data_IF_950113448073
#
_entry.id   IF_950113448073
#
_cell.length_a   1.000
_cell.length_b   1.000
_cell.length_c   1.000
_cell.angle_alpha   90.00
_cell.angle_beta   90.00
_cell.angle_gamma   90.00
#
_symmetry.space_group_name_H-M   'P 1'
#
loop_
_entity.id
_entity.type
_entity.pdbx_description
1 polymer ?
#
# COMPACT_ATOMS: atom_id res chain seq x y z
N UNK A 1 -6.86 12.44 1.47
CA UNK A 1 -5.50 13.15 2.14
C UNK A 1 -4.59 14.11 1.53
N UNK A 2 -4.75 14.37 0.27
CA UNK A 2 -4.15 15.51 -0.32
C UNK A 2 -4.50 16.89 0.22
N UNK A 3 -6.22 16.95 0.40
CA UNK A 3 -6.46 17.93 0.99
C UNK A 3 -6.26 18.29 2.47
N UNK A 4 -5.97 17.21 3.12
CA UNK A 4 -5.43 17.31 4.67
C UNK A 4 -4.23 17.50 4.32
N UNK A 5 -2.92 17.20 3.41
CA UNK A 5 -1.94 17.11 4.00
C UNK A 5 -0.90 15.98 4.50
N UNK A 6 -0.64 15.43 3.70
CA UNK A 6 0.18 14.17 3.90
C UNK A 6 1.49 14.51 2.96
N UNK A 7 2.56 13.89 3.82
CA UNK A 7 3.43 13.94 2.94
C UNK A 7 4.02 12.96 1.95
N UNK A 8 3.25 11.68 2.36
CA UNK A 8 3.14 10.41 1.70
C UNK A 8 1.97 9.58 1.41
N UNK A 9 1.42 9.87 0.15
CA UNK A 9 0.19 8.75 -0.01
C UNK A 9 0.49 7.06 -0.31
N UNK A 10 0.16 6.92 0.38
CA UNK A 10 -0.09 4.88 0.76
C UNK A 10 -0.66 4.16 -0.83
N UNK A 11 -0.63 3.62 -1.10
CA UNK A 11 -1.35 2.72 -2.07
C UNK A 11 -1.17 1.15 -2.27
N UNK A 12 -1.94 0.60 -2.38
CA UNK A 12 -1.98 -1.08 -2.98
C UNK A 12 -2.18 -0.81 -4.35
N UNK A 13 -1.24 -2.00 -5.17
CA UNK A 13 -1.90 -2.29 -6.68
C UNK A 13 -2.43 -3.94 -6.51
N UNK A 14 -2.86 -4.28 -7.86
CA UNK A 14 -3.36 -5.01 -8.46
C UNK A 14 -2.83 -5.36 -9.66
N UNK A 15 -2.91 -6.42 -10.70
CA UNK A 15 -2.18 -6.41 -12.32
C UNK A 15 -3.48 -7.33 -12.52
N UNK A 16 -4.45 -7.15 -13.77
CA UNK A 16 -5.63 -7.76 -14.38
C UNK A 16 -4.67 -8.60 -15.24
N UNK A 17 -5.46 -10.25 -15.46
CA UNK A 17 -5.80 -10.68 -16.55
C UNK A 17 -4.99 -10.22 -17.79
N UNK A 18 -5.39 -8.57 -18.45
CA UNK A 18 -4.84 -8.10 -19.53
C UNK A 18 -3.63 -7.05 -19.27
N UNK A 19 -3.15 -7.30 -18.07
CA UNK A 19 -2.04 -6.90 -17.85
C UNK A 19 -1.49 -5.59 -17.24
N UNK A 20 -3.74 -4.51 -16.87
CA UNK A 20 -3.70 -3.33 -16.18
C UNK A 20 -3.15 -3.36 -14.64
N UNK A 21 -3.45 -2.22 -14.00
CA UNK A 21 -2.68 -1.69 -13.02
C UNK A 21 -3.98 -1.39 -12.56
N UNK A 22 -4.31 -1.65 -11.45
CA UNK A 22 -5.69 -1.18 -10.46
C UNK A 22 -4.90 -0.95 -8.94
N UNK A 23 -6.24 -0.14 -8.33
CA UNK A 23 -5.63 0.07 -7.37
C UNK A 23 -6.62 -0.18 -6.42
N UNK A 24 -5.83 -1.35 -5.61
CA UNK A 24 -6.56 -2.19 -4.65
C UNK A 24 -5.63 -3.46 -3.94
N UNK A 25 -6.31 -3.19 -2.71
CA UNK A 25 -5.30 -4.10 -1.73
C UNK A 25 -5.90 -5.44 -1.70
N UNK A 26 -7.26 -6.10 -1.75
CA UNK A 26 -7.72 -7.31 -1.91
C UNK A 26 -7.68 -7.66 -3.56
N UNK A 27 -6.77 -8.93 -3.37
CA UNK A 27 -6.37 -9.61 -4.75
C UNK A 27 -7.90 -10.52 -5.12
N UNK A 28 -9.02 -10.20 -4.20
CA UNK A 28 -10.26 -11.00 -4.68
C UNK A 28 -10.94 -9.77 -4.97
N UNK A 29 -11.98 -9.48 -5.77
CA UNK A 29 -12.86 -8.56 -5.80
C UNK A 29 -13.60 -8.84 -4.57
N UNK A 30 -13.69 -7.91 -3.36
CA UNK A 30 -14.35 -8.02 -2.41
C UNK A 30 -15.47 -7.55 -2.45
N UNK A 31 -16.70 -8.50 -1.98
CA UNK A 31 -18.48 -8.05 -1.62
C UNK A 31 -18.83 -6.37 -0.24
N UNK A 32 -17.74 -7.00 0.30
CA UNK A 32 -17.51 -5.18 1.25
C UNK A 32 -17.08 -3.84 0.77
N UNK A 33 -16.57 -4.28 -0.37
CA UNK A 33 -16.02 -2.65 -0.79
C UNK A 33 -16.93 -2.76 -2.54
N UNK A 34 -17.41 -3.92 -3.68
CA UNK A 34 -17.60 -3.73 -4.55
C UNK A 34 -18.84 -4.48 -5.03
N UNK A 35 -19.51 -3.77 -5.70
CA UNK A 35 -20.75 -4.58 -5.90
C UNK A 35 -21.06 -5.30 -7.56
N UNK A 36 -21.33 -6.36 -8.30
CA UNK A 36 -22.01 -6.67 -9.00
C UNK A 36 -22.54 -5.71 -9.78
N UNK A 37 -22.48 -5.06 -11.19
CA UNK A 37 -23.70 -4.79 -11.87
C UNK A 37 -24.45 -4.69 -13.15
N UNK A 38 -23.40 -5.23 -14.00
CA UNK A 38 -23.95 -6.16 -15.26
C UNK A 38 -22.66 -6.78 -15.38
N UNK A 39 -22.75 -7.69 -16.38
CA UNK A 39 -21.55 -8.53 -17.48
C UNK A 39 -21.40 -7.68 -18.35
N UNK A 40 -19.72 -7.55 -18.82
CA UNK A 40 -19.32 -7.27 -19.56
C UNK A 40 -19.75 -7.14 -21.19
N UNK A 41 -20.30 -8.33 -21.61
CA UNK A 41 -20.60 -8.76 -22.17
C UNK A 41 -22.11 -9.57 -21.77
N UNK A 42 -23.21 -9.82 -22.93
CA UNK A 42 -24.16 -10.87 -22.11
C UNK A 42 -23.49 -12.40 -22.69
N UNK A 43 -23.95 -13.13 -21.08
CA UNK A 43 -23.51 -14.14 -21.43
C UNK A 43 -22.06 -14.13 -20.92
N UNK A 44 -21.47 -13.83 -20.71
CA UNK A 44 -19.88 -13.53 -19.81
C UNK A 44 -19.93 -14.83 -19.03
N UNK A 45 -19.52 -15.84 -19.35
CA UNK A 45 -19.02 -17.19 -17.99
C UNK A 45 -18.36 -17.15 -17.28
N UNK A 46 -17.79 -15.47 -16.93
CA UNK A 46 -16.94 -15.37 -15.48
C UNK A 46 -17.98 -14.32 -14.61
N UNK A 47 -19.63 -13.66 -15.09
CA UNK A 47 -19.74 -12.94 -14.54
C UNK A 47 -20.73 -14.07 -13.52
N UNK A 48 -21.02 -14.10 -12.30
CA UNK A 48 -20.47 -12.31 -11.40
C UNK A 48 -18.84 -12.59 -10.67
N UNK A 49 -18.68 -11.10 -11.16
CA UNK A 49 -17.30 -10.73 -10.87
C UNK A 49 -16.64 -10.93 -9.37
N UNK A 50 -17.92 -10.21 -8.67
CA UNK A 50 -17.32 -10.33 -6.94
C UNK A 50 -16.74 -11.84 -6.84
N UNK A 51 -15.81 -11.85 -5.66
CA UNK A 51 -15.20 -13.14 -5.45
C UNK A 51 -14.36 -13.44 -6.11
N UNK A 52 -13.83 -13.35 -7.64
CA UNK A 52 -12.81 -13.72 -8.66
C UNK A 52 -11.47 -12.81 -8.09
N UNK A 53 -10.63 -13.59 -7.93
CA UNK A 53 -9.08 -13.36 -8.50
C UNK A 53 -9.02 -12.00 -9.55
N UNK A 54 -8.44 -10.82 -8.90
CA UNK A 54 -8.25 -9.81 -9.91
C UNK A 54 -7.36 -10.11 -11.17
N UNK A 55 -6.33 -10.85 -10.99
CA UNK A 55 -5.78 -11.38 -11.84
C UNK A 55 -6.52 -12.53 -12.71
N UNK A 56 -7.82 -12.89 -12.82
CA UNK A 56 -8.33 -13.71 -13.93
C UNK A 56 -9.65 -12.89 -14.38
N UNK A 57 -9.43 -11.42 -14.33
CA UNK A 57 -10.25 -10.86 -14.71
C UNK A 57 -9.73 -9.70 -15.65
N UNK A 58 -10.52 -9.19 -17.11
CA UNK A 58 -9.93 -8.16 -17.51
C UNK A 58 -10.35 -7.00 -17.13
N UNK A 59 -9.51 -5.63 -17.51
CA UNK A 59 -9.94 -4.04 -17.03
C UNK A 59 -11.44 -4.18 -17.12
N UNK A 60 -11.76 -4.89 -18.51
CA UNK A 60 -13.21 -4.37 -18.98
C UNK A 60 -14.25 -5.12 -18.04
N UNK A 61 -13.86 -5.82 -17.50
CA UNK A 61 -14.83 -6.49 -16.63
C UNK A 61 -14.69 -6.32 -14.82
N UNK A 62 -13.38 -5.66 -14.54
CA UNK A 62 -13.25 -5.04 -13.48
C UNK A 62 -13.84 -3.37 -13.36
N UNK A 63 -14.17 -2.54 -14.35
CA UNK A 63 -14.97 -1.72 -15.08
C UNK A 63 -15.69 -1.38 -15.00
N UNK A 64 -16.67 -2.75 -15.17
CA UNK A 64 -18.47 -2.69 -14.86
C UNK A 64 -18.69 -2.91 -12.87
N UNK A 65 -17.83 -3.21 -12.14
CA UNK A 65 -18.16 -2.93 -11.43
C UNK A 65 -18.77 -1.60 -10.20
N UNK A 66 -19.40 -1.99 -9.20
CA UNK A 66 -19.41 -0.33 -8.43
C UNK A 66 -18.66 -0.67 -7.42
N UNK A 67 -17.49 0.52 -6.66
CA UNK A 67 -16.79 0.05 -5.90
C UNK A 67 -16.91 0.99 -4.92
N UNK A 68 -17.94 2.24 -4.82
CA UNK A 68 -18.36 3.08 -4.24
C UNK A 68 -19.86 3.26 -3.29
N UNK A 69 -20.19 2.99 -3.42
CA UNK A 69 -21.70 2.55 -3.15
C UNK A 69 -22.09 1.93 -1.48
N UNK A 70 -21.10 0.89 -1.19
CA UNK A 70 -20.87 0.17 0.10
C UNK A 70 -20.33 0.41 1.30
N UNK A 71 -20.63 1.32 2.23
CA UNK A 71 -20.25 1.04 3.51
C UNK A 71 -19.13 0.57 3.99
N UNK A 72 -18.26 0.42 4.64
CA UNK A 72 -17.75 -0.15 5.48
C UNK A 72 -17.59 -0.24 7.06
N UNK A 73 -18.29 -0.66 7.84
CA UNK A 73 -18.95 -0.92 9.23
C UNK A 73 -17.53 -0.10 10.09
N UNK A 74 -16.45 -0.60 9.93
CA UNK A 74 -15.32 -0.04 10.51
C UNK A 74 -14.52 1.25 9.81
N UNK A 75 -15.57 2.09 8.98
CA UNK A 75 -15.42 3.16 8.23
C UNK A 75 -16.09 4.13 8.19
N UNK A 76 -16.84 4.53 9.68
CA UNK A 76 -17.63 5.25 10.02
C UNK A 76 -18.12 6.68 8.78
N UNK A 77 -17.00 7.37 8.71
CA UNK A 77 -16.44 8.76 7.96
C UNK A 77 -16.39 8.51 6.65
N UNK A 78 -16.20 7.24 5.65
CA UNK A 78 -16.33 7.23 4.40
C UNK A 78 -17.62 8.01 3.85
N UNK A 79 -16.90 8.63 3.10
CA UNK A 79 -17.73 9.16 1.71
C UNK A 79 -17.70 8.16 0.67
N UNK A 80 -19.16 8.10 0.50
CA UNK A 80 -19.19 7.06 -0.51
C UNK A 80 -19.56 8.13 -2.44
N UNK A 81 -19.03 7.56 -3.22
CA UNK A 81 -19.37 7.69 -4.31
C UNK A 81 -19.67 6.45 -5.38
N UNK A 82 -21.37 6.64 -4.99
CA UNK A 82 -22.23 5.48 -5.77
C UNK A 82 -21.72 5.26 -7.12
N UNK A 83 -21.28 4.11 -7.65
CA UNK A 83 -21.07 3.91 -9.39
C UNK A 83 -20.20 4.54 -9.64
N UNK A 84 -18.96 5.06 -8.82
CA UNK A 84 -17.08 4.70 -9.26
C UNK A 84 -16.90 3.32 -8.92
N UNK A 85 -16.14 3.34 -10.57
CA UNK A 85 -15.77 1.76 -10.47
C UNK A 85 -14.22 2.11 -10.24
N UNK A 86 -13.37 1.11 -9.80
CA UNK A 86 -11.93 0.53 -9.65
C UNK A 86 -11.32 1.48 -10.41
N UNK A 87 -10.11 2.56 -9.33
CA UNK A 87 -9.43 3.72 -10.38
C UNK A 87 -7.97 2.50 -10.90
N UNK A 88 -7.22 2.95 -12.14
CA UNK A 88 -6.27 2.64 -12.13
C UNK A 88 -5.08 3.08 -11.45
N UNK A 89 -3.86 2.87 -11.93
CA UNK A 89 -2.38 3.66 -10.87
C UNK A 89 -2.31 4.82 -11.94
N UNK A 90 -2.62 4.45 -12.83
CA UNK A 90 -2.45 6.35 -13.65
C UNK A 90 -3.73 7.27 -13.61
N UNK A 91 -4.71 6.98 -12.97
CA UNK A 91 -5.77 7.71 -12.45
C UNK A 91 -5.50 8.69 -11.09
N UNK A 92 -4.61 7.77 -10.20
CA UNK A 92 -4.29 8.57 -8.85
C UNK A 92 -2.45 9.26 -9.65
N UNK A 93 -2.05 9.05 -10.28
CA UNK A 93 -0.81 9.84 -11.15
C UNK A 93 -1.31 11.37 -11.55
N UNK A 94 -2.96 11.12 -12.15
CA UNK A 94 -3.44 12.16 -12.86
C UNK A 94 -3.94 12.88 -11.90
N UNK A 95 -4.36 12.54 -11.01
CA UNK A 95 -5.35 12.96 -9.50
C UNK A 95 -3.91 13.74 -9.10
N UNK A 96 -2.52 13.28 -8.60
CA UNK A 96 -1.68 14.09 -8.16
C UNK A 96 -1.19 15.35 -8.97
N UNK A 97 -0.91 15.30 -9.98
CA UNK A 97 -0.51 16.35 -10.63
C UNK A 97 -1.77 17.14 -11.13
N UNK A 98 -2.41 17.25 -11.36
CA UNK A 98 -3.54 18.10 -11.01
C UNK A 98 -3.94 18.74 -9.98
N UNK A 99 -3.31 18.57 -8.98
CA UNK A 99 -3.20 18.65 -7.61
C UNK A 99 -1.98 19.80 -7.39
N UNK A 100 -1.20 19.47 -8.36
CA UNK A 100 0.67 20.30 -8.25
C UNK A 100 0.95 19.99 -7.12
N UNK A 101 0.98 18.74 -6.48
CA UNK A 101 1.03 18.12 -5.35
C UNK A 101 2.65 17.68 -5.52
N UNK A 102 3.77 18.28 -6.14
CA UNK A 102 5.21 17.59 -6.26
C UNK A 102 5.93 17.53 -4.79
N UNK A 103 5.46 17.61 -3.92
CA UNK A 103 5.82 17.71 -2.51
C UNK A 103 5.63 16.06 -1.96
N UNK A 104 4.21 15.35 -2.96
CA UNK A 104 3.75 14.66 -1.95
C UNK A 104 4.66 13.34 -2.86
N UNK A 105 4.94 12.05 -2.09
CA UNK A 105 5.08 11.07 -2.48
C UNK A 105 4.59 9.96 -2.68
N UNK A 106 4.68 8.81 -3.43
CA UNK A 106 3.58 7.83 -3.48
C UNK A 106 4.36 6.76 -3.60
N UNK A 107 3.82 5.88 -2.08
CA UNK A 107 4.48 4.67 -1.48
C UNK A 107 3.75 3.46 -1.99
N UNK A 108 4.11 2.64 -3.58
CA UNK A 108 3.13 1.88 -3.82
C UNK A 108 3.45 0.84 -3.77
N UNK A 109 2.58 -0.13 -3.48
CA UNK A 109 2.72 -1.57 -2.86
C UNK A 109 2.47 -3.03 -4.23
N UNK A 110 3.47 -3.26 -4.47
CA UNK A 110 3.02 -4.42 -5.37
C UNK A 110 2.51 -5.99 -4.17
N UNK A 111 1.11 -5.46 -4.27
CA UNK A 111 0.84 -6.56 -3.52
C UNK A 111 0.93 -8.24 -4.04
N UNK A 112 1.77 -8.79 -4.87
CA UNK A 112 2.01 -10.35 -4.85
C UNK A 112 2.05 -11.27 -3.60
N UNK A 113 1.16 -12.09 -3.74
CA UNK A 113 0.68 -13.05 -2.79
C UNK A 113 1.74 -14.48 -2.52
N UNK A 114 2.93 -14.06 -2.38
CA UNK A 114 4.42 -15.15 -2.05
C UNK A 114 4.13 -16.58 -1.77
N UNK A 115 2.63 -16.43 -0.99
CA UNK A 115 2.38 -17.77 -0.24
C UNK A 115 1.50 -18.67 -1.25
N UNK A 116 0.93 -17.59 -2.26
CA UNK A 116 -0.69 -18.25 -3.07
C UNK A 116 0.05 -17.45 -4.15
N UNK A 117 1.57 -18.28 -4.88
CA UNK A 117 1.43 -17.27 -6.29
C UNK A 117 0.61 -17.18 -7.65
N UNK A 118 -0.49 -18.45 -7.52
CA UNK A 118 -1.45 -18.05 -8.83
C UNK A 118 -2.79 -16.90 -7.81
N UNK A 119 -2.73 -16.53 -7.06
CA UNK A 119 -3.49 -15.06 -6.90
C UNK A 119 -3.58 -14.19 -7.20
N UNK A 120 -2.40 -14.30 -7.61
CA UNK A 120 -1.81 -12.77 -8.24
C UNK A 120 -0.94 -12.83 -9.60
N UNK A 121 -0.92 -11.67 -10.13
CA UNK A 121 0.11 -11.95 -11.34
C UNK A 121 1.32 -12.63 -10.85
N UNK A 122 2.20 -13.15 -12.32
CA UNK A 122 3.63 -13.45 -11.63
C UNK A 122 4.10 -12.14 -11.72
N UNK A 123 5.60 -12.01 -10.53
CA UNK A 123 6.16 -11.03 -9.91
C UNK A 123 6.67 -10.27 -11.03
N UNK A 124 7.18 -10.76 -12.04
CA UNK A 124 7.87 -10.18 -13.29
C UNK A 124 6.79 -9.59 -14.37
N UNK A 125 5.47 -10.13 -13.87
CA UNK A 125 4.54 -9.02 -14.92
C UNK A 125 3.97 -8.77 -14.34
N UNK A 126 3.71 -8.72 -12.82
CA UNK A 126 3.75 -7.67 -11.98
C UNK A 126 4.27 -6.25 -11.78
N UNK A 127 5.77 -6.68 -11.49
CA UNK A 127 6.85 -5.18 -11.47
C UNK A 127 6.33 -4.50 -12.54
N UNK A 128 6.86 -5.07 -13.59
CA UNK A 128 7.02 -4.72 -15.04
C UNK A 128 5.66 -3.90 -15.29
N UNK A 129 4.61 -4.29 -15.02
CA UNK A 129 3.88 -3.47 -15.64
C UNK A 129 2.96 -2.07 -14.17
N UNK A 130 3.56 -2.49 -13.13
CA UNK A 130 3.74 -1.10 -12.56
C UNK A 130 4.86 -0.13 -12.80
N UNK A 131 6.17 -0.51 -13.04
CA UNK A 131 7.54 0.25 -13.66
C UNK A 131 6.92 0.48 -14.98
N UNK A 132 6.08 0.23 -15.47
CA UNK A 132 5.75 0.86 -17.11
C UNK A 132 4.31 2.04 -16.90
N UNK A 133 3.89 1.48 -15.93
CA UNK A 133 3.11 3.16 -15.38
C UNK A 133 3.80 4.41 -14.93
N UNK A 134 4.36 4.18 -13.98
CA UNK A 134 5.63 5.60 -13.35
C UNK A 134 6.18 5.48 -14.50
N UNK A 135 6.74 5.07 -15.23
CA UNK A 135 7.65 5.18 -16.42
C UNK A 135 7.07 6.49 -17.52
N UNK A 136 5.45 5.60 -17.75
CA UNK A 136 5.00 6.60 -18.37
C UNK A 136 4.28 7.42 -18.10
N UNK A 137 4.01 7.26 -16.63
CA UNK A 137 4.00 8.79 -16.00
C UNK A 137 4.66 10.01 -15.89
N UNK A 138 5.82 9.55 -16.00
CA UNK A 138 7.15 10.08 -15.55
C UNK A 138 7.23 10.61 -14.00
N UNK A 139 6.79 9.59 -12.73
CA UNK A 139 6.46 9.74 -11.82
C UNK A 139 7.68 9.59 -10.88
N UNK A 140 8.68 8.65 -11.39
CA UNK A 140 10.31 8.13 -10.93
C UNK A 140 10.23 8.92 -9.44
N UNK A 141 10.67 10.23 -9.68
CA UNK A 141 11.30 11.11 -8.51
C UNK A 141 10.07 11.29 -7.42
N UNK A 142 8.90 10.57 -7.55
CA UNK A 142 7.93 10.84 -6.29
C UNK A 142 7.19 9.37 -6.00
N UNK A 143 8.22 8.66 -6.44
CA UNK A 143 7.26 7.11 -5.97
C UNK A 143 8.65 6.55 -5.33
N UNK A 144 8.23 5.92 -3.84
CA UNK A 144 8.97 4.71 -3.61
C UNK A 144 7.73 3.46 -3.98
N UNK A 145 8.55 2.02 -3.65
CA UNK A 145 8.34 0.80 -4.33
C UNK A 145 8.48 -0.56 -2.96
N UNK A 146 6.86 -0.41 -2.64
CA UNK A 146 6.73 -1.53 -1.60
C UNK A 146 6.37 -2.83 -1.61
N UNK A 147 6.70 -3.77 -0.90
CA UNK A 147 6.07 -4.65 -1.15
C UNK A 147 6.56 -6.19 0.15
N UNK A 148 5.69 -6.96 0.55
CA UNK A 148 6.00 -8.49 1.34
C UNK A 148 6.76 -9.03 0.60
N UNK A 149 6.63 -9.18 -0.72
CA UNK A 149 7.19 -10.02 -1.64
C UNK A 149 8.82 -9.57 -1.72
N UNK A 150 9.81 -9.61 -1.17
CA UNK A 150 11.25 -9.12 -1.13
C UNK A 150 12.15 -9.89 -2.45
N UNK A 151 11.05 -10.67 -2.87
CA UNK A 151 11.39 -10.82 -4.52
C UNK A 151 11.18 -10.16 -5.70
N UNK A 152 10.77 -9.70 -5.59
CA UNK A 152 9.79 -7.78 -6.54
C UNK A 152 10.57 -7.03 -5.82
N UNK A 153 10.84 -6.82 -4.89
CA UNK A 153 12.46 -5.22 -4.50
C UNK A 153 13.21 -5.93 -5.22
N UNK A 154 13.85 -6.62 -4.98
CA UNK A 154 15.03 -7.39 -5.29
C UNK A 154 15.02 -6.85 -6.76
N UNK A 155 14.14 -7.39 -7.76
CA UNK A 155 13.56 -7.12 -9.64
C UNK A 155 14.00 -5.70 -9.42
N UNK A 156 12.50 -4.94 -8.41
CA UNK A 156 12.94 -3.80 -9.01
C UNK A 156 14.48 -2.97 -9.10
N UNK A 157 14.89 -3.55 -7.67
CA UNK A 157 16.69 -2.73 -7.61
C UNK A 157 17.41 -3.07 -8.80
N UNK A 158 17.02 -4.23 -9.82
CA UNK A 158 17.49 -4.76 -10.68
C UNK A 158 17.01 -3.95 -11.95
N UNK A 159 15.94 -3.21 -11.92
CA UNK A 159 15.51 -2.66 -13.47
C UNK A 159 15.63 -1.40 -13.23
N UNK A 160 15.27 -0.61 -12.01
CA UNK A 160 15.38 0.31 -11.69
C UNK A 160 16.34 0.66 -10.57
N UNK A 161 17.29 0.88 -10.31
CA UNK A 161 18.16 1.23 -9.17
C UNK A 161 17.98 2.07 -8.52
N UNK A 162 17.96 3.54 -9.14
CA UNK A 162 17.28 4.58 -8.55
C UNK A 162 15.69 5.09 -7.69
N UNK A 163 14.93 3.96 -7.87
CA UNK A 163 13.96 4.08 -7.38
C UNK A 163 14.09 3.43 -5.64
N UNK A 164 13.74 3.99 -4.88
CA UNK A 164 13.37 3.48 -2.96
C UNK A 164 12.74 2.53 -3.11
N UNK A 165 13.17 1.28 -2.37
CA UNK A 165 12.97 0.10 -2.21
C UNK A 165 12.34 0.08 -0.91
N UNK A 166 11.35 -0.28 0.13
CA UNK A 166 10.70 -0.16 0.98
C UNK A 166 10.47 -1.65 1.36
N UNK A 167 10.95 -2.00 2.55
CA UNK A 167 10.01 -4.15 2.89
C UNK A 167 9.95 -4.03 3.67
N UNK A 168 8.33 -4.13 3.56
CA UNK A 168 7.43 -4.80 4.31
C UNK A 168 7.52 -5.93 5.12
N UNK A 169 6.89 -6.19 6.54
CA UNK A 169 6.97 -7.50 6.70
C UNK A 169 5.54 -7.60 7.86
N UNK A 170 4.95 -8.51 7.70
CA UNK A 170 4.04 -9.05 9.31
C UNK A 170 4.80 -9.95 10.17
N UNK A 171 6.36 -9.20 10.73
CA UNK A 171 6.73 -10.04 11.90
C UNK A 171 7.19 -11.33 11.29
N UNK A 172 6.54 -12.16 12.40
CA UNK A 172 7.30 -13.59 12.52
C UNK A 172 6.67 -14.46 11.29
N UNK A 173 5.33 -14.32 11.00
CA UNK A 173 3.98 -14.89 10.48
C UNK A 173 5.03 -14.85 8.82
N UNK A 174 5.69 -13.52 8.84
CA UNK A 174 6.46 -13.73 7.29
C UNK A 174 8.03 -14.08 6.87
N UNK A 175 8.37 -13.12 8.02
CA UNK A 175 10.11 -12.95 8.19
C UNK A 175 10.20 -15.37 8.61
N UNK A 176 9.65 -15.96 9.51
CA UNK A 176 9.63 -17.60 9.95
C UNK A 176 10.65 -17.71 10.23
N UNK A 177 11.34 -17.10 11.21
CA UNK A 177 12.59 -17.08 12.16
C UNK A 177 12.52 -18.68 12.85
N UNK A 178 13.48 -19.57 12.55
CA UNK A 178 13.70 -21.00 13.44
C UNK A 178 13.01 -21.81 12.59
N UNK A 179 12.31 -21.82 12.01
CA UNK A 179 10.82 -23.13 10.92
C UNK A 179 12.18 -23.34 9.77
N UNK A 180 11.65 -24.45 9.48
CA UNK A 180 12.29 -25.40 8.43
C UNK A 180 12.11 -24.98 7.04
N UNK A 181 13.10 -24.13 6.10
CA UNK A 181 13.11 -23.62 5.01
C UNK A 181 12.87 -22.36 4.72
N UNK A 182 12.66 -22.08 3.74
CA UNK A 182 13.02 -20.35 3.12
C UNK A 182 11.74 -19.61 2.87
N UNK A 183 11.48 -19.09 4.18
CA UNK A 183 9.90 -17.91 3.75
C UNK A 183 9.73 -17.58 2.04
N UNK A 184 8.44 -17.86 1.79
CA UNK A 184 8.28 -17.32 0.41
C UNK A 184 8.37 -15.77 0.08
N UNK A 185 8.13 -15.04 1.22
CA UNK A 185 8.34 -13.69 1.15
C UNK A 185 9.05 -13.09 1.14
N UNK A 186 10.69 -13.91 1.37
CA UNK A 186 11.89 -13.16 1.59
C UNK A 186 12.87 -13.23 0.10
N UNK A 187 12.06 -13.55 -0.64
CA UNK A 187 12.30 -13.76 -2.25
C UNK A 187 14.09 -15.11 -2.60
N UNK A 188 14.04 -15.88 -1.70
CA UNK A 188 14.70 -16.99 -1.75
C UNK A 188 15.96 -16.89 -0.61
N UNK A 189 15.72 -15.31 0.59
CA UNK A 189 16.34 -15.50 1.48
C UNK A 189 15.90 -16.26 2.82
N UNK A 190 17.25 -16.95 3.49
CA UNK A 190 16.36 -17.18 4.95
C UNK A 190 16.83 -16.56 5.61
N UNK A 191 16.37 -16.20 6.68
CA UNK A 191 16.26 -15.04 8.11
C UNK A 191 17.07 -15.80 9.51
N UNK A 192 17.02 -16.64 9.14
CA UNK A 192 18.08 -17.76 10.19
C UNK A 192 19.37 -17.59 9.53
N UNK A 193 19.85 -16.99 8.47
CA UNK A 193 21.34 -17.02 8.00
C UNK A 193 21.78 -15.34 7.82
N UNK A 194 21.07 -14.54 8.53
CA UNK A 194 21.44 -13.60 8.54
C UNK A 194 22.01 -13.47 11.07
N UNK A 195 22.93 -12.48 10.79
CA UNK A 195 23.31 -11.34 12.01
C UNK A 195 22.34 -11.08 12.93
N UNK A 196 22.46 -11.40 14.42
CA UNK A 196 21.25 -10.45 15.09
C UNK A 196 20.65 -11.73 16.56
N UNK A 197 20.76 -11.13 17.20
CA UNK A 197 20.41 -11.62 18.58
C UNK A 197 18.65 -11.62 18.73
N UNK A 198 18.01 -11.02 17.96
CA UNK A 198 16.62 -10.81 18.13
C UNK A 198 15.95 -10.85 16.21
N UNK A 199 14.98 -11.44 16.23
CA UNK A 199 14.08 -11.64 14.79
C UNK A 199 14.63 -10.16 14.37
N UNK A 200 13.92 -8.78 15.02
CA UNK A 200 14.28 -7.43 14.18
C UNK A 200 15.56 -7.19 13.48
N UNK A 201 16.61 -7.48 15.00
CA UNK A 201 17.96 -7.25 14.43
C UNK A 201 17.92 -8.07 12.91
N UNK A 202 17.93 -9.51 13.11
CA UNK A 202 17.86 -10.09 11.51
C UNK A 202 17.55 -9.45 10.44
N UNK A 203 16.15 -8.99 10.58
CA UNK A 203 15.21 -8.29 9.53
C UNK A 203 16.45 -7.04 9.14
N UNK A 204 16.38 -6.36 10.23
CA UNK A 204 17.40 -5.06 9.11
C UNK A 204 18.77 -5.79 8.74
N UNK A 205 19.47 -6.53 8.96
CA UNK A 205 20.56 -7.25 8.25
C UNK A 205 19.88 -7.91 7.11
N UNK A 206 19.03 -8.33 6.99
CA UNK A 206 18.46 -8.94 5.55
C UNK A 206 18.00 -8.06 4.63
N UNK A 207 16.91 -7.26 5.05
CA UNK A 207 16.84 -6.07 4.30
C UNK A 207 18.16 -5.41 3.66
N UNK A 208 18.89 -4.63 4.41
CA UNK A 208 20.66 -4.44 4.16
C UNK A 208 21.05 -5.10 3.45
N UNK A 209 21.01 -6.32 2.89
CA UNK A 209 21.61 -7.34 2.18
C UNK A 209 21.70 -6.99 0.90
N UNK A 210 20.21 -6.58 0.37
CA UNK A 210 19.63 -6.06 -0.96
C UNK A 210 19.42 -4.81 -0.93
N UNK A 211 20.22 -3.98 -0.53
CA UNK A 211 19.85 -2.43 -0.45
C UNK A 211 18.44 -1.89 -0.23
N UNK A 212 17.74 -2.11 0.62
CA UNK A 212 16.29 -1.31 1.37
C UNK A 212 16.75 -0.34 1.46
N UNK A 213 15.95 0.80 1.03
CA UNK A 213 16.12 2.07 1.67
C UNK A 213 15.09 2.68 3.24
N UNK A 214 14.06 1.89 3.03
CA UNK A 214 12.97 1.96 4.24
C UNK A 214 12.53 0.28 4.73
N UNK A 215 12.11 0.17 5.74
CA UNK A 215 11.65 -0.63 6.85
C UNK A 215 10.33 -0.45 6.95
N UNK A 216 9.41 -0.83 6.65
CA UNK A 216 8.36 -1.09 6.80
C UNK A 216 7.74 -2.13 7.77
N UNK A 217 8.37 -2.29 8.80
CA UNK A 217 7.23 -3.51 9.64
C UNK A 217 6.13 -3.12 10.22
N UNK A 218 5.51 -3.73 10.46
CA UNK A 218 3.86 -4.06 11.53
C UNK A 218 4.80 -3.34 12.63
N UNK A 219 3.53 -2.54 13.35
CA UNK A 219 3.54 -2.15 14.63
C UNK A 219 3.99 -2.70 15.90
N UNK A 220 2.99 -4.34 15.56
CA UNK A 220 3.42 -4.68 16.93
C UNK A 220 2.64 -6.07 16.43
N UNK A 221 2.51 -6.89 17.51
CA UNK A 221 1.53 -8.47 17.49
C UNK A 221 0.63 -8.26 18.66
N UNK A 222 -1.09 -8.63 18.57
CA UNK A 222 -1.62 -8.77 17.56
C UNK A 222 -1.70 -7.55 16.61
N UNK A 223 -1.32 -7.30 15.10
CA UNK A 223 -1.53 -6.42 13.78
C UNK A 223 -2.57 -5.57 14.05
N UNK A 224 -3.98 -5.76 15.19
CA UNK A 224 -5.20 -5.06 15.43
C UNK A 224 -4.96 -4.56 16.73
N UNK A 225 -3.95 -4.66 17.51
CA UNK A 225 -4.01 -4.52 18.32
C UNK A 225 -2.91 -3.18 18.80
N UNK A 226 -2.90 -2.67 20.23
CA UNK A 226 -2.63 -1.41 20.30
C UNK A 226 -1.79 -1.37 21.58
N UNK A 227 -1.03 0.18 21.93
CA UNK A 227 0.07 -0.27 23.17
C UNK A 227 -1.07 -0.34 24.04
N UNK A 228 -0.86 -0.86 25.66
CA UNK A 228 -1.73 -0.70 26.67
C UNK A 228 -2.36 -1.94 26.72
N UNK A 229 -3.03 -2.76 25.51
CA UNK A 229 -3.96 -3.75 25.37
C UNK A 229 -3.76 -4.91 25.59
N UNK A 230 -4.13 -5.80 26.09
CA UNK A 230 -3.58 -7.24 27.71
C UNK A 230 -3.12 -8.09 25.89
N UNK A 231 -1.80 -8.51 26.41
CA UNK A 231 -1.65 -9.13 25.13
C UNK A 231 -0.49 -8.59 23.84
N UNK A 232 -0.61 -7.25 23.86
CA UNK A 232 -0.15 -6.86 23.13
C UNK A 232 1.54 -6.51 22.72
N UNK A 233 2.35 -6.84 21.91
CA UNK A 233 3.90 -6.84 21.89
C UNK A 233 4.21 -5.93 20.73
N UNK A 234 4.78 -5.06 21.28
CA UNK A 234 5.50 -3.82 19.91
C UNK A 234 6.68 -5.21 18.96
N UNK A 235 6.31 -4.85 17.73
CA UNK A 235 7.32 -5.47 16.56
C UNK A 235 8.59 -4.31 16.42
N UNK A 236 7.80 -2.99 16.14
CA UNK A 236 8.61 -1.89 15.71
C UNK A 236 9.05 -1.21 17.17
N UNK A 237 10.55 -1.56 17.54
CA UNK A 237 10.63 -0.92 18.93
C UNK A 237 11.89 0.13 18.52
N UNK A 238 12.14 0.95 19.96
CA UNK A 238 13.68 1.72 19.69
C UNK A 238 15.08 1.42 19.30
N UNK A 239 15.42 0.05 19.40
CA UNK A 239 16.10 -0.51 19.43
C UNK A 239 16.09 -1.08 18.00
N UNK A 240 14.87 -1.47 16.96
CA UNK A 240 15.00 -1.70 15.43
C UNK A 240 14.99 -0.16 14.63
N UNK A 241 14.58 0.58 15.14
CA UNK A 241 14.72 1.92 14.51
C UNK A 241 16.40 2.06 15.09
N UNK A 242 16.94 2.17 16.36
CA UNK A 242 18.14 2.46 16.29
C UNK A 242 19.15 1.52 15.26
N UNK A 243 18.85 0.68 15.16
CA UNK A 243 19.57 -0.68 14.20
C UNK A 243 19.33 -0.82 12.50
N UNK A 244 18.14 -0.15 12.29
CA UNK A 244 17.86 0.88 10.75
C UNK A 244 18.36 2.05 10.82
N UNK A 245 18.80 2.56 11.58
CA UNK A 245 19.47 4.06 11.21
C UNK A 245 20.86 3.98 11.04
N UNK A 246 21.62 3.02 11.89
CA UNK A 246 22.61 2.80 11.95
C UNK A 246 23.31 1.79 10.34
N UNK A 247 21.90 1.09 9.93
CA UNK A 247 22.41 0.77 8.71
C UNK A 247 21.90 1.31 7.64
N UNK A 248 21.76 2.61 7.85
CA UNK A 248 21.44 3.41 6.68
C UNK A 248 19.70 3.75 6.69
N UNK A 249 19.26 3.02 6.86
CA UNK A 249 17.24 2.54 6.62
C UNK A 249 16.13 3.85 7.25
N UNK A 250 15.28 4.19 6.78
CA UNK A 250 14.49 4.82 7.15
C UNK A 250 13.09 3.95 8.02
N UNK A 251 12.86 3.94 8.85
CA UNK A 251 11.46 3.03 9.82
C UNK A 251 10.35 4.04 9.49
N UNK A 252 9.16 2.80 8.67
CA UNK A 252 7.86 3.73 8.40
C UNK A 252 6.80 2.11 8.95
N UNK A 253 6.36 2.53 10.22
CA UNK A 253 5.77 1.15 10.35
C UNK A 253 3.68 1.58 10.09
N UNK A 254 3.39 0.01 9.96
CA UNK A 254 2.16 0.76 9.71
C UNK A 254 1.14 -0.74 10.54
N UNK A 255 -0.08 -0.70 10.48
CA UNK A 255 -1.12 0.48 10.49
C UNK A 255 -1.54 0.54 11.54
N UNK A 256 -0.63 2.32 11.80
CA UNK A 256 -1.64 2.73 13.08
C UNK A 256 -2.28 3.68 13.14
N UNK A 257 -3.60 3.52 13.94
CA UNK A 257 -4.76 4.36 13.75
C UNK A 257 -4.96 4.66 15.62
N UNK A 258 -4.18 4.26 16.57
CA UNK A 258 -4.41 4.90 17.74
C UNK A 258 -3.30 5.54 18.21
N UNK A 259 -3.79 6.50 19.05
CA UNK A 259 -3.05 7.94 19.78
C UNK A 259 -1.43 7.26 20.35
N UNK A 260 -2.43 6.28 21.24
CA UNK A 260 -1.00 5.99 21.93
C UNK A 260 0.13 5.23 21.29
N UNK A 261 -0.32 4.33 20.41
CA UNK A 261 0.63 3.64 19.65
C UNK A 261 1.45 4.53 18.50
N UNK A 262 0.84 6.02 18.12
CA UNK A 262 1.70 6.73 17.57
C UNK A 262 3.06 7.35 18.75
N UNK A 263 2.23 8.00 19.74
CA UNK A 263 2.96 8.45 20.95
C UNK A 263 4.32 7.51 21.11
N UNK A 264 3.83 6.14 21.00
CA UNK A 264 5.13 5.45 21.29
C UNK A 264 6.59 4.92 20.23
N UNK A 265 5.72 5.00 19.20
CA UNK A 265 6.48 5.07 17.49
C UNK A 265 7.35 6.27 17.52
N UNK A 266 6.76 7.28 17.80
CA UNK A 266 7.52 8.52 17.71
C UNK A 266 8.70 8.54 18.96
N UNK A 267 8.21 8.10 19.56
CA UNK A 267 9.80 8.26 21.26
C UNK A 267 10.32 7.07 20.75
N UNK A 268 9.81 6.45 19.69
CA UNK A 268 10.68 5.02 19.75
C UNK A 268 11.92 5.48 18.14
N UNK A 269 11.70 6.46 17.74
CA UNK A 269 12.30 7.63 16.94
C UNK A 269 11.83 7.31 15.29
N UNK A 270 10.51 6.73 15.03
CA UNK A 270 10.40 6.41 13.32
C UNK A 270 10.52 7.29 12.71
N UNK A 271 10.55 7.18 11.49
CA UNK A 271 10.69 8.62 10.59
C UNK A 271 9.21 8.58 9.85
N UNK A 272 8.22 8.08 10.02
CA UNK A 272 6.79 8.16 9.67
C UNK A 272 6.00 7.10 10.35
N UNK A 273 4.72 7.55 9.97
CA UNK A 273 3.59 6.26 10.18
C UNK A 273 2.70 5.91 9.31
N UNK A 274 2.40 4.72 8.76
CA UNK A 274 1.32 4.83 8.07
C UNK A 274 -0.34 4.62 8.76
N UNK A 275 -1.31 5.31 8.74
CA UNK A 275 -2.38 5.54 8.98
C UNK A 275 -3.37 5.73 8.05
N UNK A 276 -5.05 4.83 8.66
CA UNK A 276 -6.00 5.04 7.70
C UNK A 276 -6.51 6.76 8.27
N UNK A 277 -6.23 7.44 9.10
CA UNK A 277 -6.91 8.89 9.56
C UNK A 277 -5.87 9.51 9.42
N UNK A 278 -5.57 10.35 8.58
CA UNK A 278 -4.26 10.95 8.56
C UNK A 278 -4.69 12.40 8.62
N UNK A 279 -5.80 12.80 9.23
CA UNK A 279 -6.78 14.05 9.97
C UNK A 279 -6.46 14.04 11.04
N UNK A 280 -6.38 12.58 11.82
CA UNK A 280 -6.81 12.71 13.35
C UNK A 280 -4.93 12.68 13.45
N UNK A 281 -4.04 11.90 12.85
CA UNK A 281 -2.84 11.45 13.03
C UNK A 281 -2.37 13.22 12.76
N UNK A 282 -2.40 13.98 11.79
CA UNK A 282 -2.01 15.42 11.46
C UNK A 282 -2.54 16.46 12.80
N UNK A 283 -2.96 16.40 13.23
CA UNK A 283 -3.84 17.23 14.38
C UNK A 283 -2.74 16.32 16.03
N UNK A 284 -2.45 15.18 15.42
CA UNK A 284 -1.64 15.12 17.17
C UNK A 284 -0.12 15.82 16.51
N UNK A 285 0.41 15.74 15.66
CA UNK A 285 1.33 15.91 15.23
C UNK A 285 1.57 17.18 15.47
N UNK A 286 0.59 18.03 15.23
CA UNK A 286 0.42 19.80 15.29
C UNK A 286 0.23 20.11 17.29
N UNK A 287 -0.12 19.23 17.73
CA UNK A 287 -0.64 18.71 19.14
C UNK A 287 1.29 19.05 19.72
N UNK A 288 1.82 18.45 19.02
CA UNK A 288 3.18 18.20 19.49
C UNK A 288 4.38 19.06 18.73
N UNK A 289 3.77 19.95 18.25
CA UNK A 289 4.78 20.60 17.55
C UNK A 289 5.75 20.29 16.60
N UNK A 290 5.16 19.00 15.68
CA UNK A 290 5.79 18.70 14.19
C UNK A 290 5.39 19.64 13.08
N UNK A 291 6.77 20.11 12.74
CA UNK A 291 6.32 20.51 11.02
C UNK A 291 4.98 19.82 10.21
N UNK A 292 4.32 20.15 9.59
CA UNK A 292 3.13 19.70 9.30
C UNK A 292 3.36 19.57 7.37
N UNK A 293 3.01 18.35 6.86
CA UNK A 293 3.36 18.80 5.47
C UNK A 293 2.10 19.79 5.14
N UNK A 294 2.47 20.48 3.78
CA UNK A 294 1.66 21.17 2.43
C UNK A 294 0.51 20.37 2.24
N UNK A 295 -0.59 21.34 2.39
CA UNK A 295 -2.05 20.99 2.29
C UNK A 295 -1.94 20.98 0.38
N UNK A 296 -2.29 19.92 -0.33
CA UNK A 296 -2.77 20.00 -1.98
C UNK A 296 -4.59 20.16 -2.41
N UNK A 297 -5.10 21.41 -1.83
CA UNK A 297 -6.87 21.11 -2.62
C UNK A 297 -7.29 20.57 -3.96
N UNK A 298 -7.66 19.92 -3.88
CA UNK A 298 -8.61 19.56 -5.22
C UNK A 298 -10.07 19.83 -4.92
N UNK A 299 -10.95 20.58 -5.34
CA UNK A 299 -12.29 21.11 -5.28
C UNK A 299 -13.50 20.22 -5.75
N UNK A 300 -14.31 20.11 -5.05
CA UNK A 300 -15.22 18.80 -5.83
C UNK A 300 -15.59 18.72 -7.17
N UNK A 301 -15.59 20.05 -8.24
CA UNK A 301 -15.66 19.84 -9.63
C UNK A 301 -14.45 19.57 -10.23
N UNK A 302 -13.07 19.82 -9.90
CA UNK A 302 -11.71 19.54 -10.72
C UNK A 302 -11.89 18.23 -10.59
N UNK A 303 -12.17 17.51 -9.09
CA UNK A 303 -12.17 15.88 -8.87
C UNK A 303 -13.34 15.51 -9.75
N UNK A 304 -14.39 15.75 -9.73
CA UNK A 304 -15.67 15.19 -10.44
C UNK A 304 -15.42 15.04 -12.02
N UNK A 305 -14.68 16.19 -13.08
CA UNK A 305 -13.88 16.19 -13.77
C UNK A 305 -13.14 15.02 -13.98
N UNK A 306 -12.16 15.00 -13.26
CA UNK A 306 -11.29 14.09 -12.93
C UNK A 306 -12.17 12.37 -13.18
N UNK A 307 -12.57 12.08 -12.35
CA UNK A 307 -13.33 11.15 -12.26
C UNK A 307 -14.12 10.33 -13.63
N UNK A 308 -14.77 11.40 -14.17
CA UNK A 308 -15.94 11.00 -14.92
C UNK A 308 -14.60 11.11 -17.03
N UNK A 309 -13.51 11.54 -16.61
CA UNK A 309 -12.30 10.92 -17.52
C UNK A 309 -12.22 9.62 -17.88
N UNK A 310 -12.59 8.88 -17.02
CA UNK A 310 -12.96 7.30 -17.30
C UNK A 310 -14.04 6.86 -17.78
N UNK A 311 -14.26 6.53 -18.86
CA UNK A 311 -16.05 6.45 -19.40
C UNK A 311 -16.62 5.52 -18.66
N UNK A 312 -16.26 4.34 -17.74
CA UNK A 312 -16.96 3.67 -16.90
C UNK A 312 -17.18 4.45 -15.72
N UNK A 313 -17.02 6.34 -15.57
CA UNK A 313 -17.47 6.83 -14.35
C UNK A 313 -18.66 7.55 -14.95
N UNK A 314 -18.91 8.14 -16.34
CA UNK A 314 -19.36 9.04 -17.31
C UNK A 314 -20.87 9.73 -15.99
N UNK A 315 -21.42 8.25 -15.67
CA UNK A 315 -22.66 8.88 -14.85
C UNK A 315 -22.91 8.72 -13.47
N UNK A 316 -21.88 8.69 -12.75
CA UNK A 316 -21.09 8.88 -11.41
C UNK A 316 -21.63 10.53 -10.91
N UNK A 317 -22.65 10.37 -10.13
CA UNK A 317 -23.13 11.67 -9.16
C UNK A 317 -22.14 12.14 -8.10
N UNK A 318 -21.03 13.01 -8.45
CA UNK A 318 -19.95 13.77 -7.86
C UNK A 318 -20.97 14.69 -6.49
N UNK A 319 -20.14 14.16 -5.15
CA UNK A 319 -20.49 14.82 -3.92
C UNK A 319 -19.83 16.64 -4.81
N UNK A 320 -21.26 17.24 -4.42
CA UNK A 320 -20.24 19.27 -4.87
C UNK A 320 -19.69 19.45 -4.08
#
# INVERSE_FOLDING_TARGET
ALNIGVSTLELDTQVTKDGKVVVTRDRKISDRKCKDTAPVTAGDPDYPYVGKFIVNLTLAQIKTLDCGSLRLSDRPTQQLVPGITMPELKDVFTLVKTARAEGVMLNIETKIEAGAPSETAPREQFVTAVLNEISKAGMEKQVTMQSFDWGALMLIRKLKPELPIVALTNGQQFLQLGQDGKSPWLGGLDIDDFPGSTLQSRYVAAAKSFGVNTLSPVHGDPQGGQVGDPGYQPFTTAELVREAHAAGMKVVPWTINDPRTWEALLNAGVDGVITDYPDLLRAHLDSRGYALPKQYPVDGKTLCTLIRTDPANSRVNCPS
#
